data_IF_453608636558
#
_entry.id   IF_453608636558
#
_cell.length_a   1.000
_cell.length_b   1.000
_cell.length_c   1.000
_cell.angle_alpha   90.00
_cell.angle_beta   90.00
_cell.angle_gamma   90.00
#
_symmetry.space_group_name_H-M   'P 1'
#
loop_
_entity.id
_entity.type
_entity.pdbx_description
1 polymer ?
#
# COMPACT_ATOMS: atom_id res chain seq x y z
N UNK A 1 -36.63 -2.63 49.08
CA UNK A 1 -35.33 -2.35 48.75
C UNK A 1 -35.60 -3.21 47.26
N UNK A 2 -35.45 -2.28 46.24
CA UNK A 2 -34.82 -2.54 45.27
C UNK A 2 -34.14 -3.01 44.88
N UNK A 3 -33.51 -4.34 43.87
CA UNK A 3 -32.47 -4.62 43.19
C UNK A 3 -32.32 -4.04 41.54
N UNK A 4 -31.12 -2.95 41.20
CA UNK A 4 -30.75 -2.23 40.21
C UNK A 4 -30.13 -2.94 39.08
N UNK A 5 -30.72 -3.77 37.91
CA UNK A 5 -29.98 -4.51 36.89
C UNK A 5 -29.21 -3.35 36.23
N UNK A 6 -27.74 -3.79 35.98
CA UNK A 6 -27.00 -2.94 35.35
C UNK A 6 -26.88 -4.16 34.09
N UNK A 7 -28.10 -3.47 33.01
CA UNK A 7 -27.84 -3.83 31.40
C UNK A 7 -26.54 -3.16 30.93
N UNK A 8 -25.79 -4.69 30.32
CA UNK A 8 -24.56 -4.34 29.49
C UNK A 8 -24.92 -3.43 28.29
N UNK A 9 -23.89 -2.23 28.44
CA UNK A 9 -23.81 -1.95 27.17
C UNK A 9 -22.33 -2.23 26.85
N UNK A 10 -22.65 -3.22 25.89
CA UNK A 10 -21.52 -3.71 24.83
C UNK A 10 -21.58 -2.38 23.91
N UNK A 11 -21.07 -1.10 24.31
CA UNK A 11 -20.20 -0.10 23.33
C UNK A 11 -19.61 -0.63 22.09
N UNK A 12 -19.79 -0.84 21.02
CA UNK A 12 -19.81 -1.58 19.75
C UNK A 12 -18.72 -0.19 19.31
N UNK A 13 -17.72 0.44 19.59
CA UNK A 13 -16.91 1.53 19.15
C UNK A 13 -16.12 1.17 18.26
N UNK A 14 -17.07 1.36 16.95
CA UNK A 14 -15.81 1.44 15.71
C UNK A 14 -15.14 2.64 15.85
N UNK A 15 -14.00 2.70 16.26
CA UNK A 15 -12.76 3.73 15.95
C UNK A 15 -11.95 3.47 14.69
N UNK A 16 -12.89 4.74 13.93
CA UNK A 16 -12.24 5.52 12.73
C UNK A 16 -11.52 5.98 13.14
N UNK A 17 -10.48 5.46 13.37
CA UNK A 17 -8.57 5.78 13.54
C UNK A 17 -8.47 6.63 12.44
N UNK A 18 -8.11 7.95 12.76
CA UNK A 18 -7.56 8.55 11.39
C UNK A 18 -5.92 8.99 11.73
N UNK A 19 -5.90 7.86 12.10
CA UNK A 19 -3.92 7.39 12.16
C UNK A 19 -3.84 6.95 11.16
N UNK A 20 -3.30 7.46 10.17
CA UNK A 20 -2.79 7.18 8.67
C UNK A 20 -1.56 6.11 8.35
N UNK A 21 -1.69 5.10 8.90
CA UNK A 21 -0.60 4.43 9.25
C UNK A 21 -0.88 2.78 9.13
N UNK A 22 -1.09 2.35 7.99
CA UNK A 22 -1.43 1.08 7.60
C UNK A 22 -0.51 0.05 8.37
N UNK A 23 -0.84 -1.37 8.65
CA UNK A 23 0.01 -2.07 8.95
C UNK A 23 1.01 -2.67 7.82
N UNK A 24 1.93 -3.01 8.50
CA UNK A 24 2.95 -3.69 7.99
C UNK A 24 2.39 -4.97 6.60
N UNK A 25 2.06 -4.95 5.75
CA UNK A 25 1.44 -6.29 4.79
C UNK A 25 0.73 -6.42 5.26
N UNK A 26 -0.53 -5.45 4.99
CA UNK A 26 -1.80 -5.66 5.20
C UNK A 26 -3.05 -5.45 4.06
N UNK A 27 -2.51 -5.41 3.06
CA UNK A 27 -2.97 -5.01 1.58
C UNK A 27 -2.37 -5.91 0.59
N UNK A 28 -3.54 -6.50 -0.20
CA UNK A 28 -3.23 -7.31 -0.95
C UNK A 28 -3.14 -6.48 -2.45
N UNK A 29 -3.45 -5.15 -2.91
CA UNK A 29 -3.51 -4.85 -3.85
C UNK A 29 -3.50 -3.14 -3.61
N UNK A 30 -3.00 -2.61 -4.46
CA UNK A 30 -3.06 -0.90 -4.26
C UNK A 30 -3.18 -0.44 -5.46
N UNK A 31 -3.93 0.49 -6.12
CA UNK A 31 -4.14 1.56 -7.07
C UNK A 31 -3.94 2.76 -6.56
N UNK A 32 -2.91 3.63 -7.30
CA UNK A 32 -2.46 5.30 -7.42
C UNK A 32 -3.18 5.57 -9.18
N UNK A 33 -3.48 6.66 -8.83
CA UNK A 33 -4.03 7.76 -9.69
C UNK A 33 -4.17 8.54 -9.60
N UNK A 34 -4.82 9.73 -10.53
CA UNK A 34 -5.14 11.28 -10.81
C UNK A 34 -3.68 11.55 -9.98
N UNK A 35 -2.69 10.94 -9.45
CA UNK A 35 -1.29 11.99 -8.86
C UNK A 35 -0.76 13.07 -10.14
N UNK A 36 -1.46 14.02 -10.06
CA UNK A 36 -0.46 15.24 -11.17
C UNK A 36 0.65 15.57 -10.61
N UNK A 37 1.25 15.72 -9.29
CA UNK A 37 2.06 15.78 -8.44
C UNK A 37 2.43 15.45 -7.27
N UNK A 38 2.98 15.12 -6.74
CA UNK A 38 3.06 14.31 -5.44
C UNK A 38 4.04 15.08 -4.61
N UNK A 39 3.69 15.88 -3.40
CA UNK A 39 4.74 16.58 -2.96
C UNK A 39 5.69 15.95 -2.02
N UNK A 40 7.09 15.28 -2.35
CA UNK A 40 7.70 14.29 -1.44
C UNK A 40 7.89 13.38 -2.60
N UNK A 41 7.60 13.57 -3.74
CA UNK A 41 7.87 12.75 -4.94
C UNK A 41 7.21 11.32 -4.66
N UNK A 42 7.55 10.67 -5.80
CA UNK A 42 6.68 9.36 -6.27
C UNK A 42 7.62 8.02 -5.15
N UNK A 43 8.76 8.23 -5.11
CA UNK A 43 9.46 7.67 -4.29
C UNK A 43 9.10 6.96 -2.59
N UNK A 44 8.60 7.90 -2.10
CA UNK A 44 7.60 8.26 -1.04
C UNK A 44 6.66 7.26 -0.89
N UNK A 45 5.67 7.22 -1.89
CA UNK A 45 4.76 7.05 -2.32
C UNK A 45 4.81 5.18 -2.31
N UNK A 46 6.12 4.81 -3.19
CA UNK A 46 6.54 3.94 -3.19
C UNK A 46 6.82 2.76 -2.47
N UNK A 47 7.56 3.59 -1.48
CA UNK A 47 8.40 3.12 0.22
C UNK A 47 7.08 3.07 0.86
N UNK A 48 6.08 3.51 1.14
CA UNK A 48 4.88 3.36 1.74
C UNK A 48 3.99 2.62 1.11
N UNK A 49 3.69 2.11 -0.07
CA UNK A 49 3.10 1.05 -0.78
C UNK A 49 3.69 -0.28 -0.79
N UNK A 50 5.42 -0.03 -0.51
CA UNK A 50 5.70 -1.52 -0.33
C UNK A 50 5.76 -2.01 0.97
N UNK A 51 6.00 -1.02 2.01
CA UNK A 51 5.89 -1.22 3.66
C UNK A 51 4.39 -2.24 3.66
N UNK A 52 3.18 -1.47 3.20
CA UNK A 52 1.85 -1.97 3.45
C UNK A 52 1.30 -3.04 2.58
N UNK A 53 1.78 -3.41 1.57
CA UNK A 53 1.90 -4.81 0.78
C UNK A 53 2.40 -6.09 0.95
N UNK A 54 1.60 -6.78 0.94
CA UNK A 54 1.38 -8.76 1.68
C UNK A 54 2.79 -9.02 0.58
N UNK A 55 3.37 -10.11 0.38
CA UNK A 55 4.29 -10.68 -0.49
C UNK A 55 3.40 -11.03 -1.44
N UNK A 56 4.00 -10.94 -2.54
CA UNK A 56 3.21 -11.40 -3.80
C UNK A 56 1.68 -10.15 -4.15
N UNK A 57 2.33 -9.30 -3.32
CA UNK A 57 1.11 -8.23 -3.67
C UNK A 57 1.23 -7.23 -4.75
N UNK A 58 0.08 -6.85 -5.16
CA UNK A 58 -0.09 -6.42 -6.73
C UNK A 58 -0.02 -4.23 -6.18
N UNK A 59 0.79 -4.09 -6.93
CA UNK A 59 0.58 -2.23 -6.98
C UNK A 59 0.51 -2.37 -8.49
N UNK A 60 -0.77 -1.19 -8.71
CA UNK A 60 -0.63 -0.01 -10.23
C UNK A 60 -0.82 0.81 -10.51
N UNK A 61 -0.06 1.62 -10.94
CA UNK A 61 -0.14 3.26 -11.12
C UNK A 61 -0.59 3.50 -12.36
N UNK A 62 -1.22 4.84 -12.82
CA UNK A 62 -1.43 5.45 -13.38
C UNK A 62 -0.27 6.38 -14.25
N UNK A 63 0.33 6.18 -15.67
CA UNK A 63 1.12 6.72 -16.26
C UNK A 63 1.31 8.18 -16.28
N UNK A 64 1.72 9.27 -15.53
CA UNK A 64 2.16 10.41 -15.59
C UNK A 64 2.58 11.11 -16.37
N UNK A 65 3.28 12.68 -16.54
CA UNK A 65 3.73 13.25 -17.58
C UNK A 65 5.57 12.36 -17.34
N UNK A 66 5.86 12.55 -18.09
CA UNK A 66 7.25 12.02 -18.63
C UNK A 66 7.84 10.40 -18.87
N UNK A 67 8.60 10.22 -19.02
CA UNK A 67 9.50 9.22 -19.61
C UNK A 67 9.16 7.67 -18.80
N UNK A 68 8.09 6.86 -19.83
CA UNK A 68 7.92 5.35 -18.95
C UNK A 68 8.84 4.62 -18.14
N UNK A 69 10.04 4.35 -18.81
CA UNK A 69 11.72 3.82 -18.57
C UNK A 69 11.54 4.23 -16.95
N UNK A 70 11.51 5.86 -16.83
CA UNK A 70 12.04 6.10 -14.93
C UNK A 70 11.27 5.85 -14.10
N UNK A 71 10.19 5.71 -15.27
CA UNK A 71 9.22 5.70 -13.83
C UNK A 71 8.80 3.98 -13.28
N UNK A 72 9.31 2.73 -14.35
CA UNK A 72 9.66 1.31 -14.21
C UNK A 72 10.85 1.32 -12.86
N UNK A 73 12.01 2.20 -13.62
CA UNK A 73 13.05 1.98 -12.91
C UNK A 73 12.82 2.92 -11.38
N UNK A 74 12.18 3.63 -11.00
CA UNK A 74 11.87 3.97 -9.68
C UNK A 74 11.08 3.22 -8.92
N UNK A 75 10.12 2.36 -9.72
CA UNK A 75 9.24 1.46 -9.09
C UNK A 75 10.32 -0.22 -8.66
N UNK A 76 11.23 -0.40 -9.98
CA UNK A 76 12.06 -1.30 -9.22
C UNK A 76 13.08 -1.16 -8.19
N UNK A 77 13.70 0.11 -8.63
CA UNK A 77 14.48 0.41 -7.21
C UNK A 77 13.87 0.42 -5.52
N UNK A 78 12.45 0.74 -5.45
CA UNK A 78 11.30 0.81 -4.59
C UNK A 78 11.26 -1.08 -4.50
N UNK A 79 11.80 -1.96 -5.02
CA UNK A 79 11.45 -3.44 -4.71
C UNK A 79 10.37 -4.16 -5.43
N UNK A 80 9.88 -3.62 -6.38
CA UNK A 80 8.69 -3.73 -7.05
C UNK A 80 9.57 -4.80 -8.35
N UNK A 81 8.66 -5.25 -9.38
CA UNK A 81 9.02 -5.80 -10.40
C UNK A 81 7.88 -5.79 -11.26
N UNK A 82 8.28 -5.05 -12.15
CA UNK A 82 7.16 -4.94 -13.39
C UNK A 82 6.81 -5.81 -14.25
N UNK A 83 5.65 -5.98 -14.09
CA UNK A 83 5.06 -6.82 -14.95
C UNK A 83 3.97 -6.85 -15.90
N UNK A 84 3.33 -5.78 -16.21
CA UNK A 84 2.83 -5.44 -17.34
C UNK A 84 2.43 -3.79 -17.91
N UNK A 85 1.87 -3.35 -19.14
CA UNK A 85 1.47 -2.10 -19.15
C UNK A 85 -0.13 -2.10 -19.94
N UNK A 86 -1.24 -2.05 -19.64
CA UNK A 86 -2.65 -1.76 -20.19
C UNK A 86 -2.70 -0.64 -20.33
N UNK A 87 -2.56 -0.16 -21.17
CA UNK A 87 -3.08 1.57 -21.85
C UNK A 87 -1.99 2.33 -21.07
N UNK A 88 -2.69 3.22 -19.83
CA UNK A 88 -1.93 4.09 -19.31
C UNK A 88 -1.35 3.73 -18.01
N UNK A 89 -1.70 2.84 -17.22
CA UNK A 89 -2.09 1.65 -16.48
C UNK A 89 -1.03 0.86 -16.22
N UNK A 90 0.67 0.92 -15.75
CA UNK A 90 1.60 -0.02 -15.21
C UNK A 90 0.84 -0.80 -13.88
N UNK A 91 1.68 -2.03 -14.28
CA UNK A 91 1.14 -3.16 -13.17
C UNK A 91 2.62 -3.72 -12.57
N UNK A 92 2.97 -4.16 -11.29
CA UNK A 92 3.82 -4.55 -10.53
C UNK A 92 3.65 -5.18 -9.21
N UNK A 93 4.43 -6.08 -9.02
CA UNK A 93 4.29 -7.20 -8.24
C UNK A 93 5.22 -6.52 -7.31
N UNK A 94 4.86 -7.48 -5.71
CA UNK A 94 6.33 -6.84 -5.07
C UNK A 94 7.30 -8.00 -4.89
N UNK A 95 8.71 -7.51 -4.75
CA UNK A 95 9.63 -8.45 -4.65
C UNK A 95 9.83 -9.19 -3.69
N UNK A 96 9.99 -10.65 -3.73
CA UNK A 96 10.28 -11.25 -2.46
C UNK A 96 11.30 -10.85 -1.58
N UNK A 97 11.67 -9.94 -0.96
CA UNK A 97 12.49 -10.04 -0.19
C UNK A 97 12.71 -12.02 0.32
N UNK A 98 14.10 -12.24 0.02
CA UNK A 98 14.05 -13.53 0.91
C UNK A 98 14.40 -13.46 2.11
N UNK A 99 13.86 -13.81 3.50
CA UNK A 99 14.51 -13.77 4.28
C UNK A 99 15.62 -14.83 4.44
N UNK A 100 16.92 -13.81 4.44
CA UNK A 100 18.28 -14.60 4.80
C UNK A 100 18.36 -15.50 6.37
N UNK A 101 17.65 -16.91 5.84
CA UNK A 101 17.99 -17.51 7.05
C UNK A 101 19.77 -17.44 7.34
N UNK A 102 20.06 -17.17 8.65
CA UNK A 102 21.30 -17.08 8.81
C UNK A 102 21.30 -18.49 9.80
N UNK A 103 21.95 -19.64 9.61
CA UNK A 103 22.42 -20.77 9.92
C UNK A 103 22.69 -21.19 11.49
#
# INVERSE_FOLDING_TARGET
MSEIREAGQSAHRTRINTGTRMPDQSIDLAFVFGLLHIAGGIEDVISEIYRVLKPDGAFSFEKTRGPEKRLIEVAEAGGFIYSERRGRIFLFIKGVTGGNNHG
#
